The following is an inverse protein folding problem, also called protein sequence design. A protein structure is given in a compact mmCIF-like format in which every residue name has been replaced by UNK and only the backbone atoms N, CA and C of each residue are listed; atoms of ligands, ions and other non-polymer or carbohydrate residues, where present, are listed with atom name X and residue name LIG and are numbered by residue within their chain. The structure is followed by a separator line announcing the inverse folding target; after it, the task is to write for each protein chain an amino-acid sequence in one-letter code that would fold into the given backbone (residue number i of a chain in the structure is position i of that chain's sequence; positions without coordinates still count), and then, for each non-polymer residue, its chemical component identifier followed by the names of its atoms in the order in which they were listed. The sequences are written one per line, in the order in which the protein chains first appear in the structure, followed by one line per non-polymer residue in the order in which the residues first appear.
data_IF_912264213154
#
_entry.id   IF_912264213154
#
_cell.length_a   1.000
_cell.length_b   1.000
_cell.length_c   1.000
_cell.angle_alpha   90.00
_cell.angle_beta   90.00
_cell.angle_gamma   90.00
#
_symmetry.space_group_name_H-M   'P 1'
#
loop_
_entity.id
_entity.type
_entity.pdbx_description
1 polymer ?
#
# COMPACT_ATOMS: atom_id res chain seq x y z
N UNK A 1 -10.92 41.15 -8.16
CA UNK A 1 -11.02 39.71 -7.22
C UNK A 1 -11.29 39.54 -5.93
N UNK A 2 -12.35 38.96 -5.42
CA UNK A 2 -12.21 38.80 -4.17
C UNK A 2 -11.21 37.70 -3.27
N UNK A 3 -10.69 37.75 -2.75
CA UNK A 3 -9.08 37.41 -1.84
C UNK A 3 -9.52 36.57 -0.85
N UNK A 4 -10.01 35.23 -0.79
CA UNK A 4 -10.92 34.75 0.18
C UNK A 4 -9.53 32.99 0.85
N UNK A 5 -9.11 33.29 1.83
CA UNK A 5 -8.28 32.15 2.38
C UNK A 5 -8.90 30.82 1.70
N UNK A 6 -8.19 29.52 1.65
CA UNK A 6 -8.70 28.19 1.45
C UNK A 6 -9.38 27.84 2.91
N UNK A 7 -10.86 27.29 2.23
CA UNK A 7 -11.78 26.64 3.34
C UNK A 7 -11.01 25.49 4.89
N UNK A 8 -10.00 25.18 4.42
CA UNK A 8 -8.85 24.55 5.52
C UNK A 8 -7.61 25.28 6.15
N UNK A 9 -7.96 26.77 5.75
CA UNK A 9 -6.33 27.35 6.31
C UNK A 9 -6.50 27.40 7.55
N UNK A 10 -7.19 27.81 8.16
CA UNK A 10 -7.45 27.68 10.38
C UNK A 10 -7.13 26.41 10.64
N UNK A 11 -7.59 25.42 9.89
CA UNK A 11 -7.44 23.88 10.32
C UNK A 11 -5.88 23.67 9.95
N UNK A 12 -5.01 24.01 8.73
CA UNK A 12 -4.22 23.55 8.82
C UNK A 12 -2.89 24.54 9.59
N UNK A 13 -3.13 25.25 9.61
CA UNK A 13 -2.81 26.22 10.79
C UNK A 13 -2.18 25.81 12.27
N UNK A 14 -3.67 25.49 12.46
CA UNK A 14 -3.96 25.06 13.86
C UNK A 14 -3.15 23.33 13.92
N UNK A 15 -3.17 22.90 13.14
CA UNK A 15 -2.85 21.16 13.23
C UNK A 15 -4.42 20.53 13.13
N UNK A 16 -5.50 21.18 13.20
CA UNK A 16 -6.55 20.15 13.65
C UNK A 16 -7.30 20.21 11.97
N UNK A 17 -6.66 20.15 10.98
CA UNK A 17 -6.89 18.89 9.58
C UNK A 17 -6.75 18.13 9.92
N UNK A 18 -7.35 16.79 9.92
CA UNK A 18 -6.98 15.52 9.84
C UNK A 18 -6.79 15.20 8.40
N UNK A 19 -5.79 14.16 8.65
CA UNK A 19 -5.37 13.48 7.13
C UNK A 19 -5.93 11.52 7.75
N UNK A 20 -5.80 10.94 7.01
CA UNK A 20 -5.67 9.49 6.64
C UNK A 20 -4.92 8.88 8.01
N UNK A 21 -4.12 9.68 8.55
CA UNK A 21 -3.45 8.80 9.99
C UNK A 21 -3.37 9.31 10.97
N UNK A 22 -4.05 10.62 10.93
CA UNK A 22 -4.64 11.64 12.22
C UNK A 22 -6.50 10.95 12.59
N UNK A 23 -6.89 9.86 11.99
CA UNK A 23 -8.03 9.39 12.55
C UNK A 23 -7.71 8.42 13.62
N UNK A 24 -8.39 8.58 14.80
CA UNK A 24 -8.28 7.62 15.90
C UNK A 24 -8.67 5.66 15.04
N UNK A 25 -7.68 5.02 15.21
CA UNK A 25 -7.49 3.71 14.88
C UNK A 25 -8.56 2.94 15.84
N UNK A 26 -9.65 1.67 15.23
CA UNK A 26 -10.14 0.59 15.63
C UNK A 26 -9.29 -0.22 16.54
N UNK A 27 -9.92 -0.87 17.87
CA UNK A 27 -8.87 -1.76 18.55
C UNK A 27 -8.76 -2.75 17.45
N UNK A 28 -7.70 -3.49 17.25
CA UNK A 28 -7.03 -4.65 17.04
C UNK A 28 -6.96 -4.22 15.07
N UNK A 29 -6.81 -3.12 14.58
CA UNK A 29 -6.00 -2.73 13.50
C UNK A 29 -5.15 -3.05 13.51
N UNK A 30 -5.03 -3.74 12.32
CA UNK A 30 -3.55 -4.28 11.80
C UNK A 30 -3.24 -3.03 10.87
N UNK A 31 -1.41 -3.27 10.68
CA UNK A 31 -0.80 -2.15 9.77
C UNK A 31 0.06 -3.23 8.26
N UNK A 32 -0.43 -2.91 7.51
CA UNK A 32 0.55 -3.51 6.21
C UNK A 32 2.13 -2.84 5.71
N UNK A 33 2.32 -3.54 5.41
CA UNK A 33 3.74 -3.32 4.66
C UNK A 33 3.70 -4.24 3.34
N UNK A 34 4.93 -3.61 2.11
CA UNK A 34 4.75 -4.07 1.01
C UNK A 34 6.29 -4.49 0.74
N UNK A 35 6.20 -5.99 0.31
CA UNK A 35 7.58 -6.67 -0.06
C UNK A 35 7.77 -6.04 -1.08
N UNK A 36 8.94 -5.01 -1.14
CA UNK A 36 9.75 -4.74 -2.43
C UNK A 36 10.47 -5.63 -3.25
N UNK A 37 10.80 -5.84 -4.45
CA UNK A 37 11.34 -5.70 -5.51
C UNK A 37 13.08 -5.40 -5.55
N UNK A 38 14.11 -5.89 -5.13
CA UNK A 38 15.23 -5.42 -5.38
C UNK A 38 16.20 -5.47 -6.56
N UNK A 39 15.30 -5.85 -7.97
CA UNK A 39 15.33 -6.05 -8.95
C UNK A 39 14.92 -5.24 -10.19
N UNK A 40 15.07 -4.18 -10.75
CA UNK A 40 14.30 -3.34 -12.03
C UNK A 40 13.37 -4.24 -12.94
N UNK A 41 13.94 -5.53 -13.52
CA UNK A 41 13.63 -6.31 -14.32
C UNK A 41 13.72 -7.99 -14.39
N UNK A 42 12.59 -8.72 -13.72
CA UNK A 42 12.89 -10.22 -13.41
C UNK A 42 12.05 -11.29 -13.43
N UNK A 43 11.80 -12.35 -13.67
CA UNK A 43 10.59 -13.26 -13.43
C UNK A 43 10.84 -13.91 -12.42
N UNK A 44 9.74 -13.94 -10.82
CA UNK A 44 9.78 -14.44 -9.79
C UNK A 44 9.68 -16.31 -10.31
N UNK A 45 11.00 -16.53 -9.88
CA UNK A 45 11.31 -18.47 -9.89
C UNK A 45 10.23 -19.21 -8.24
N UNK A 46 10.56 -18.36 -7.52
CA UNK A 46 9.96 -18.53 -6.43
C UNK A 46 9.96 -17.30 -5.30
N UNK A 47 9.22 -17.59 -4.43
CA UNK A 47 8.47 -16.73 -3.08
C UNK A 47 8.70 -17.47 -1.89
N UNK A 48 9.61 -17.32 -1.10
CA UNK A 48 9.90 -17.85 0.13
C UNK A 48 9.85 -16.77 1.26
N UNK A 49 8.77 -17.37 2.03
CA UNK A 49 8.14 -16.25 2.63
C UNK A 49 8.14 -16.87 4.18
N UNK A 50 8.88 -17.92 4.97
CA UNK A 50 8.73 -18.46 5.77
C UNK A 50 9.43 -17.64 7.06
N UNK A 51 10.61 -16.85 6.67
CA UNK A 51 10.71 -15.85 7.77
C UNK A 51 10.03 -15.00 8.19
N UNK A 52 9.32 -14.64 7.03
CA UNK A 52 8.10 -12.77 7.32
C UNK A 52 6.81 -13.58 8.14
N UNK A 53 6.57 -15.15 8.00
CA UNK A 53 5.43 -15.51 8.99
C UNK A 53 5.91 -16.00 10.25
N UNK A 54 7.00 -15.69 10.60
CA UNK A 54 8.20 -16.05 11.84
C UNK A 54 8.61 -14.94 12.56
N UNK A 55 7.92 -13.77 11.86
CA UNK A 55 8.53 -12.13 12.28
C UNK A 55 7.70 -11.86 13.76
N UNK A 56 7.55 -11.52 14.70
CA UNK A 56 7.31 -11.22 15.71
C UNK A 56 6.18 -10.28 15.47
N UNK A 57 4.74 -9.97 15.72
CA UNK A 57 3.71 -9.51 15.44
C UNK A 57 2.84 -9.49 14.12
N UNK A 58 3.52 -10.42 12.75
CA UNK A 58 2.98 -10.56 11.65
C UNK A 58 1.72 -11.68 12.11
N UNK A 59 0.54 -11.02 11.91
CA UNK A 59 -0.37 -11.63 11.64
C UNK A 59 -0.70 -12.16 10.14
N UNK A 60 -0.20 -11.76 9.13
CA UNK A 60 -0.85 -12.49 7.64
C UNK A 60 0.35 -12.24 6.99
N UNK A 61 0.33 -13.40 5.62
CA UNK A 61 1.37 -12.56 4.71
C UNK A 61 0.65 -12.92 3.33
N UNK A 62 0.28 -11.73 2.40
CA UNK A 62 -0.65 -12.00 1.69
C UNK A 62 0.31 -11.95 -0.11
N UNK A 63 -0.35 -12.70 -0.89
CA UNK A 63 0.57 -12.78 -1.95
C UNK A 63 -0.55 -12.66 -3.32
N UNK A 64 -0.39 -12.81 -4.56
CA UNK A 64 -1.12 -13.02 -5.62
C UNK A 64 -2.21 -14.09 -5.51
N UNK A 65 -2.07 -15.02 -4.89
CA UNK A 65 -2.63 -16.73 -4.99
C UNK A 65 -3.85 -16.18 -3.58
N UNK A 66 -4.00 -15.08 -2.92
CA UNK A 66 -4.91 -15.07 -2.08
C UNK A 66 -5.88 -13.59 -2.59
N UNK A 67 -5.34 -13.01 -3.80
CA UNK A 67 -6.47 -11.98 -4.42
C UNK A 67 -7.90 -13.14 -4.73
N UNK A 68 -9.13 -12.68 -4.22
CA UNK A 68 -10.53 -13.76 -4.77
C UNK A 68 -10.87 -13.35 -5.84
N UNK A 69 -10.03 -11.99 -6.68
CA UNK A 69 -10.51 -11.48 -7.77
C UNK A 69 -9.63 -11.47 -9.02
N UNK A 70 -9.75 -9.86 -9.51
CA UNK A 70 -8.72 -9.45 -10.30
C UNK A 70 -7.47 -8.66 -9.76
N UNK A 71 -6.51 -9.38 -10.13
CA UNK A 71 -5.15 -9.01 -9.37
C UNK A 71 -4.42 -8.06 -10.76
N UNK A 72 -5.10 -6.63 -10.90
CA UNK A 72 -4.96 -5.62 -11.58
C UNK A 72 -5.98 -4.09 -11.18
N UNK A 73 -4.63 -3.19 -10.90
CA UNK A 73 -5.18 -1.90 -10.39
C UNK A 73 -5.39 -0.71 -11.81
N UNK A 74 -4.94 -1.07 -12.95
CA UNK A 74 -5.08 -0.07 -14.26
C UNK A 74 -6.09 0.76 -14.48
N UNK A 75 -5.96 2.24 -14.04
CA UNK A 75 -7.47 3.04 -14.21
C UNK A 75 -7.69 2.89 -16.21
N UNK A 76 -7.01 2.52 -16.59
CA UNK A 76 -7.84 2.72 -18.50
C UNK A 76 -7.80 1.16 -18.74
N UNK A 77 -6.22 0.81 -18.55
CA UNK A 77 -6.14 -0.40 -19.00
C UNK A 77 -5.57 -1.40 -18.14
N UNK A 78 -5.62 -2.57 -18.55
CA UNK A 78 -5.17 -4.04 -17.97
C UNK A 78 -3.58 -3.88 -18.24
N UNK A 79 -2.41 -4.32 -17.01
CA UNK A 79 -1.20 -4.24 -17.28
C UNK A 79 -0.87 -3.65 -15.65
N UNK A 80 -1.27 -3.57 -15.18
CA UNK A 80 -1.02 -3.04 -13.72
C UNK A 80 -1.28 -4.03 -12.25
N UNK A 81 -0.40 -5.31 -12.51
CA UNK A 81 -0.86 -5.92 -11.45
C UNK A 81 -0.56 -5.88 -9.83
N UNK A 82 -1.45 -5.87 -9.00
CA UNK A 82 -1.24 -5.35 -7.57
C UNK A 82 0.04 -6.91 -6.72
N UNK A 83 0.02 -7.63 -7.82
CA UNK A 83 1.20 -8.40 -6.94
C UNK A 83 1.83 -9.19 -8.44
N UNK A 84 2.94 -8.70 -8.73
CA UNK A 84 3.48 -9.19 -10.10
C UNK A 84 4.09 -10.46 -10.41
N UNK A 85 3.85 -11.41 -11.36
CA UNK A 85 4.76 -12.75 -11.73
C UNK A 85 6.36 -12.51 -12.25
N UNK A 86 6.27 -11.18 -13.29
CA UNK A 86 7.05 -10.41 -13.23
C UNK A 86 7.47 -9.24 -12.79
N UNK A 87 8.75 -8.76 -12.43
CA UNK A 87 9.11 -7.85 -11.98
C UNK A 87 9.35 -6.36 -13.47
N UNK A 88 9.22 -5.20 -13.46
CA UNK A 88 9.38 -4.26 -14.43
C UNK A 88 10.01 -2.87 -14.21
N UNK A 89 9.98 -3.01 -12.72
CA UNK A 89 10.49 -1.46 -11.93
C UNK A 89 11.17 -2.24 -10.79
N UNK A 90 12.25 -1.44 -9.95
CA UNK A 90 12.95 -1.79 -8.86
C UNK A 90 11.92 -0.80 -8.04
N UNK A 91 11.58 -1.55 -6.67
CA UNK A 91 10.06 -1.39 -6.17
C UNK A 91 9.31 -2.46 -5.88
#
# INVERSE_FOLDING_TARGET
MEKRPHESAAKHVSGYANYIDDIVEPEGTLYGAIGYSKKAHAIIKKLDLREVWKSEGVVSVVTSADIPGRNDVGAVYDGDPIFPKKVEYFG
#
